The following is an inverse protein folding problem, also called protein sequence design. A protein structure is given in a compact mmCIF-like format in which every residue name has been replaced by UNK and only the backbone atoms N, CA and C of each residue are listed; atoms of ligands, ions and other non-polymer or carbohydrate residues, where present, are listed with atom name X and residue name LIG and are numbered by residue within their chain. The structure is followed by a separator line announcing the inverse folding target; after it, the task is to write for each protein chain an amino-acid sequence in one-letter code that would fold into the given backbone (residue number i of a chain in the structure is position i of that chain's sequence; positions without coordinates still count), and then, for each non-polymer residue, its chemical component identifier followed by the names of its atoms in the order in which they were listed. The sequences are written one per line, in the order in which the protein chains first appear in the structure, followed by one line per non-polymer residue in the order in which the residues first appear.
data_IF_044265875602
#
_entry.id   IF_044265875602
#
_cell.length_a   1.000
_cell.length_b   1.000
_cell.length_c   1.000
_cell.angle_alpha   90.00
_cell.angle_beta   90.00
_cell.angle_gamma   90.00
#
_symmetry.space_group_name_H-M   'P 1'
#
loop_
_entity.id
_entity.type
_entity.pdbx_description
1 polymer ?
#
# COMPACT_ATOMS: atom_id res chain seq x y z
N UNK A 1 5.96 17.27 7.89
CA UNK A 1 5.99 17.57 6.50
C UNK A 1 4.78 19.08 6.69
N UNK A 2 5.69 20.57 6.02
CA UNK A 2 4.83 21.56 5.64
C UNK A 2 3.79 20.97 4.82
N UNK A 3 2.87 21.72 4.62
CA UNK A 3 1.67 20.85 3.63
C UNK A 3 2.31 22.20 2.49
N UNK A 4 2.30 21.41 1.45
CA UNK A 4 1.89 22.34 0.25
C UNK A 4 1.15 23.66 0.25
N UNK A 5 2.03 24.89 -0.61
CA UNK A 5 1.05 26.06 -0.31
C UNK A 5 -0.08 25.63 -1.01
N UNK A 6 -0.30 24.82 -1.38
CA UNK A 6 -1.42 24.20 -2.40
C UNK A 6 -1.80 23.20 -2.25
N UNK A 7 -3.19 22.71 -0.90
CA UNK A 7 -3.98 21.16 -1.50
C UNK A 7 -5.00 21.31 -2.10
N UNK A 8 -5.05 20.43 -2.94
CA UNK A 8 -6.63 20.75 -4.03
C UNK A 8 -7.10 19.63 -3.88
N UNK A 9 -8.73 20.02 -3.81
CA UNK A 9 -9.35 18.87 -3.78
C UNK A 9 -9.72 17.45 -5.05
N UNK A 10 -10.31 16.57 -5.15
CA UNK A 10 -10.08 15.69 -5.91
C UNK A 10 -10.59 16.25 -6.92
N UNK A 11 -11.10 17.10 -6.93
CA UNK A 11 -12.62 17.51 -8.65
C UNK A 11 -13.30 16.69 -8.94
N UNK A 12 -13.34 16.32 -10.15
CA UNK A 12 -14.82 15.41 -10.87
C UNK A 12 -13.79 14.07 -10.76
N UNK A 13 -14.02 13.50 -9.69
CA UNK A 13 -13.62 12.07 -9.45
C UNK A 13 -14.66 11.03 -10.73
N UNK A 14 -13.88 10.26 -11.64
CA UNK A 14 -14.30 9.20 -12.10
C UNK A 14 -14.38 7.58 -11.55
N UNK A 15 -15.51 7.31 -10.92
CA UNK A 15 -15.62 6.34 -10.49
C UNK A 15 -15.86 4.78 -11.26
N UNK A 16 -15.07 3.58 -10.92
CA UNK A 16 -15.44 2.40 -11.89
C UNK A 16 -15.60 1.32 -10.96
N UNK A 17 -17.28 0.81 -10.92
CA UNK A 17 -17.11 -0.09 -10.03
C UNK A 17 -16.86 -1.44 -10.69
N UNK A 18 -16.12 -2.41 -10.01
CA UNK A 18 -15.21 -3.29 -9.84
C UNK A 18 -15.82 -4.44 -8.79
N UNK A 19 -16.32 -4.16 -8.02
CA UNK A 19 -16.76 -4.98 -7.10
C UNK A 19 -15.94 -4.38 -5.36
N UNK A 20 -16.10 -5.53 -4.22
CA UNK A 20 -15.95 -5.08 -3.01
C UNK A 20 -14.51 -5.31 -2.69
N UNK A 21 -14.08 -3.48 -2.00
CA UNK A 21 -12.56 -3.39 -2.04
C UNK A 21 -11.50 -3.90 -2.56
N UNK A 22 -11.36 -3.08 -4.30
CA UNK A 22 -10.50 -2.93 -4.93
C UNK A 22 -9.36 -2.22 -4.17
N UNK A 23 -8.46 -3.03 -3.51
CA UNK A 23 -7.22 -2.27 -2.58
C UNK A 23 -5.70 -1.41 -3.31
N UNK A 24 -5.58 -2.36 -3.96
CA UNK A 24 -4.33 -1.27 -4.97
C UNK A 24 -4.99 -1.51 -6.85
N UNK A 25 -4.16 -0.41 -6.96
CA UNK A 25 -3.92 -0.35 -8.99
C UNK A 25 -3.08 -0.54 -9.26
N UNK A 26 -2.76 -0.91 -10.35
CA UNK A 26 -1.34 -1.37 -11.23
C UNK A 26 -2.23 -1.23 -13.01
N UNK A 27 -1.58 -0.91 -13.92
CA UNK A 27 -2.11 -0.79 -15.12
C UNK A 27 -1.20 -1.68 -16.05
N UNK A 28 -1.84 -2.92 -16.78
CA UNK A 28 -1.25 -3.42 -18.06
C UNK A 28 -0.81 -2.61 -18.89
N UNK A 29 0.19 -3.16 -19.67
CA UNK A 29 0.80 -2.92 -21.12
C UNK A 29 -0.15 -1.81 -21.98
N UNK A 30 -1.74 -2.33 -21.86
CA UNK A 30 -2.77 -1.96 -22.77
C UNK A 30 -2.97 -0.87 -22.45
N UNK A 31 -3.17 -0.42 -20.90
CA UNK A 31 -3.97 0.74 -20.61
C UNK A 31 -4.82 0.31 -19.59
N UNK A 32 -4.98 -1.05 -19.43
CA UNK A 32 -5.98 -1.81 -18.67
C UNK A 32 -5.67 -1.43 -17.07
N UNK A 33 -6.76 -1.81 -16.31
CA UNK A 33 -6.44 -1.47 -14.57
C UNK A 33 -7.01 -2.85 -13.90
N UNK A 34 -5.92 -3.37 -13.29
CA UNK A 34 -5.81 -4.86 -12.58
C UNK A 34 -5.89 -4.04 -11.06
N UNK A 35 -6.49 -4.66 -10.10
CA UNK A 35 -7.40 -4.55 -8.86
C UNK A 35 -7.24 -6.02 -8.14
N UNK A 36 -7.13 -5.97 -6.49
CA UNK A 36 -7.54 -7.14 -6.34
C UNK A 36 -8.83 -7.13 -5.58
N UNK A 37 -9.35 -7.82 -5.37
CA UNK A 37 -10.88 -7.30 -4.36
C UNK A 37 -10.92 -8.44 -3.43
N UNK A 38 -11.66 -8.39 -2.41
CA UNK A 38 -11.95 -8.32 -0.77
C UNK A 38 -12.34 -10.19 -1.02
N UNK A 39 -12.95 -10.43 -2.03
CA UNK A 39 -13.03 -12.05 -1.80
C UNK A 39 -12.31 -12.83 -2.79
N UNK A 40 -10.98 -12.72 -3.04
CA UNK A 40 -9.76 -13.24 -2.99
C UNK A 40 -9.68 -13.17 -4.85
N UNK A 41 -10.40 -12.60 -5.96
CA UNK A 41 -10.20 -12.34 -7.26
C UNK A 41 -9.36 -11.13 -7.64
N UNK A 42 -8.43 -11.39 -8.13
CA UNK A 42 -7.65 -10.21 -8.88
C UNK A 42 -8.62 -9.91 -10.55
N UNK A 43 -9.03 -8.92 -10.59
CA UNK A 43 -9.95 -8.45 -11.68
C UNK A 43 -9.10 -7.36 -12.94
N UNK A 44 -9.43 -7.16 -13.90
CA UNK A 44 -9.08 -6.24 -15.08
C UNK A 44 -10.18 -5.41 -15.59
N UNK A 45 -10.65 -4.28 -15.54
CA UNK A 45 -11.02 -3.05 -16.05
C UNK A 45 -10.29 -2.36 -17.23
N UNK A 46 -11.00 -2.46 -18.17
CA UNK A 46 -11.16 -1.64 -19.21
C UNK A 46 -11.65 -0.45 -18.92
N UNK A 47 -11.00 1.00 -18.91
CA UNK A 47 -11.44 1.98 -18.39
C UNK A 47 -12.09 2.67 -19.47
N UNK A 48 -12.16 2.60 -20.69
CA UNK A 48 -12.66 3.13 -21.57
C UNK A 48 -14.23 2.58 -22.38
N UNK A 49 -14.43 1.03 -21.81
CA UNK A 49 -15.60 0.38 -22.32
C UNK A 49 -16.68 0.29 -20.61
N UNK A 50 -15.72 0.03 -19.83
CA UNK A 50 -16.14 -0.04 -18.32
C UNK A 50 -16.51 -1.89 -18.56
N UNK A 51 -15.88 -2.76 -18.99
CA UNK A 51 -15.68 -3.73 -19.11
C UNK A 51 -15.00 -4.51 -17.93
N UNK A 52 -15.17 -5.45 -17.40
CA UNK A 52 -14.04 -5.81 -15.77
C UNK A 52 -14.74 -7.55 -16.40
N UNK A 53 -13.56 -8.22 -15.99
CA UNK A 53 -13.30 -9.36 -16.69
C UNK A 53 -12.47 -10.38 -15.02
N UNK A 54 -12.55 -11.30 -14.25
CA UNK A 54 -12.13 -11.96 -13.72
C UNK A 54 -10.23 -12.64 -14.13
N UNK A 55 -9.52 -12.30 -13.70
CA UNK A 55 -7.92 -12.71 -14.36
C UNK A 55 -7.92 -14.32 -13.59
N UNK A 56 -8.06 -13.91 -12.37
CA UNK A 56 -7.08 -15.09 -11.54
C UNK A 56 -8.30 -15.07 -10.17
N UNK A 57 -7.80 -16.10 -9.32
CA UNK A 57 -8.72 -16.51 -7.86
C UNK A 57 -7.77 -16.71 -7.27
N UNK A 58 -7.11 -16.01 -6.00
CA UNK A 58 -5.59 -16.27 -5.10
C UNK A 58 -6.21 -16.69 -4.25
N UNK A 59 -5.59 -17.29 -3.52
CA UNK A 59 -6.22 -17.56 -1.93
C UNK A 59 -5.33 -15.99 -1.11
N UNK A 60 -6.22 -16.00 0.18
CA UNK A 60 -6.09 -14.90 1.13
C UNK A 60 -6.93 -13.71 0.25
N UNK A 61 -6.66 -12.99 0.47
CA UNK A 61 -7.08 -11.49 0.33
C UNK A 61 -5.79 -10.50 -0.34
N UNK A 62 -6.35 -10.28 -1.93
CA UNK A 62 -4.75 -9.78 -2.44
C UNK A 62 -4.86 -8.31 -2.26
N UNK A 63 -4.47 -7.87 -1.99
CA UNK A 63 -3.40 -6.25 -1.55
C UNK A 63 -2.61 -5.71 -2.08
N UNK A 64 -1.32 -5.25 -1.85
CA UNK A 64 -0.92 -4.78 -3.51
C UNK A 64 -0.68 -6.07 -4.58
N UNK A 65 -0.62 -4.71 -5.53
CA UNK A 65 0.02 -5.42 -6.47
C UNK A 65 0.80 -4.78 -7.49
N UNK A 66 1.81 -5.48 -8.35
CA UNK A 66 2.69 -4.71 -9.19
C UNK A 66 2.97 -5.69 -10.77
N UNK A 67 3.65 -5.54 -11.24
CA UNK A 67 3.76 -5.91 -12.51
C UNK A 67 5.21 -6.99 -12.44
N UNK A 68 5.85 -7.85 -12.95
CA UNK A 68 6.32 -8.88 -12.59
C UNK A 68 6.89 -8.85 -14.29
N UNK A 69 7.46 -8.33 -14.88
CA UNK A 69 7.90 -8.59 -16.08
C UNK A 69 6.78 -8.57 -17.42
N UNK A 70 6.84 -9.79 -18.31
CA UNK A 70 5.97 -9.35 -19.32
C UNK A 70 5.08 -10.82 -18.71
N UNK A 71 3.91 -10.36 -18.75
CA UNK A 71 2.39 -10.98 -18.27
C UNK A 71 2.22 -11.51 -17.28
N UNK A 72 2.69 -11.20 -16.24
CA UNK A 72 2.48 -11.59 -14.78
C UNK A 72 2.54 -10.58 -13.93
N UNK A 73 1.33 -10.72 -12.96
CA UNK A 73 1.06 -10.07 -12.13
C UNK A 73 2.06 -10.56 -10.65
N UNK A 74 2.54 -9.51 -10.06
CA UNK A 74 2.95 -10.23 -8.14
C UNK A 74 1.55 -9.60 -7.59
N UNK A 75 1.54 -10.41 -6.52
CA UNK A 75 -0.05 -9.88 -5.80
C UNK A 75 0.38 -10.91 -4.35
N UNK A 76 0.77 -9.50 -3.03
CA UNK A 76 0.59 -9.61 -1.83
C UNK A 76 -0.59 -10.05 -1.41
N UNK A 77 -0.47 -11.12 -1.32
CA UNK A 77 -2.06 -12.00 -0.38
C UNK A 77 -1.95 -12.20 1.09
N UNK A 78 -2.64 -11.47 1.62
CA UNK A 78 -2.54 -11.03 3.03
C UNK A 78 -2.14 -12.47 3.86
N UNK A 79 -2.63 -13.69 4.02
CA UNK A 79 -2.19 -14.86 4.51
C UNK A 79 -1.53 -15.82 3.99
N UNK A 80 -1.03 -15.71 2.28
CA UNK A 80 -1.09 -16.66 2.07
C UNK A 80 0.58 -16.32 1.16
N UNK A 81 0.71 -14.85 1.94
CA UNK A 81 2.31 -14.59 1.04
C UNK A 81 2.21 -13.65 0.02
N UNK A 82 3.52 -13.99 -0.99
CA UNK A 82 3.83 -13.13 -2.08
C UNK A 82 3.59 -14.50 -3.14
N UNK A 83 2.34 -13.70 -4.09
CA UNK A 83 2.16 -14.67 -5.47
C UNK A 83 2.70 -14.39 -6.45
N UNK A 84 2.66 -15.09 -7.43
CA UNK A 84 2.91 -14.56 -9.11
C UNK A 84 1.71 -15.19 -9.40
N UNK A 85 1.11 -14.62 -10.52
CA UNK A 85 -0.49 -14.51 -11.09
C UNK A 85 -0.20 -14.32 -13.32
N UNK A 86 -0.17 -15.05 -13.54
CA UNK A 86 -0.14 -15.22 -15.11
C UNK A 86 -1.43 -14.40 -15.48
N UNK A 87 -1.36 -13.42 -16.07
CA UNK A 87 -2.73 -12.18 -16.58
C UNK A 87 -3.13 -13.14 -17.61
N UNK A 88 -2.34 -14.37 -18.44
CA UNK A 88 -3.27 -14.76 -19.41
C UNK A 88 -3.38 -16.45 -18.94
N UNK A 89 -4.53 -16.93 -18.57
CA UNK A 89 -4.67 -18.09 -18.05
C UNK A 89 -5.11 -17.99 -16.66
N UNK A 90 -4.42 -16.95 -15.52
CA UNK A 90 -4.64 -17.21 -14.32
C UNK A 90 -4.13 -18.28 -13.61
N UNK A 91 -3.17 -19.09 -13.98
CA UNK A 91 -2.28 -19.88 -13.20
C UNK A 91 -1.38 -19.17 -12.06
N UNK A 92 -1.78 -19.19 -10.89
CA UNK A 92 -0.72 -18.74 -9.64
C UNK A 92 0.02 -19.86 -8.89
N UNK A 93 1.21 -19.19 -8.81
CA UNK A 93 2.27 -20.04 -7.94
C UNK A 93 2.88 -18.87 -6.87
N UNK A 94 2.83 -19.99 -5.70
CA UNK A 94 3.72 -18.70 -4.54
C UNK A 94 5.08 -18.45 -4.94
N UNK A 95 5.17 -17.33 -4.39
CA UNK A 95 6.83 -17.31 -4.37
C UNK A 95 7.47 -17.27 -3.08
N UNK A 96 6.90 -16.67 -2.17
CA UNK A 96 7.28 -16.86 -0.73
C UNK A 96 5.88 -16.56 0.18
N UNK A 97 5.87 -17.95 0.84
CA UNK A 97 4.87 -17.68 1.84
C UNK A 97 5.37 -17.98 3.48
N UNK A 98 6.83 -18.11 3.46
CA UNK A 98 7.11 -18.17 5.13
C UNK A 98 8.53 -17.48 5.19
N UNK A 99 9.46 -17.07 6.17
CA UNK A 99 10.80 -16.00 6.19
C UNK A 99 10.78 -17.56 8.05
N UNK A 100 11.82 -17.43 7.65
CA UNK A 100 12.52 -18.77 8.59
C UNK A 100 11.97 -20.01 9.63
N UNK A 101 11.20 -20.41 8.91
CA UNK A 101 9.83 -21.65 9.04
C UNK A 101 8.50 -20.71 9.95
N UNK A 102 8.39 -19.63 9.52
CA UNK A 102 7.30 -19.26 10.05
C UNK A 102 6.43 -18.68 8.88
N UNK A 103 5.37 -18.69 8.98
CA UNK A 103 4.45 -18.30 7.63
C UNK A 103 4.26 -16.39 7.78
N UNK A 104 4.39 -15.72 6.89
CA UNK A 104 4.33 -14.40 6.49
C UNK A 104 2.32 -14.24 6.63
N UNK A 105 2.19 -13.44 7.65
CA UNK A 105 0.92 -13.28 7.76
C UNK A 105 0.41 -12.07 7.80
N UNK A 106 0.73 -11.45 7.11
CA UNK A 106 0.32 -9.93 7.01
C UNK A 106 0.89 -9.50 5.58
N UNK A 107 1.40 -10.20 4.57
CA UNK A 107 2.08 -9.65 3.00
C UNK A 107 1.31 -8.27 2.38
N UNK A 108 1.96 -7.15 2.72
CA UNK A 108 1.12 -5.82 2.17
C UNK A 108 1.16 -5.47 0.50
N UNK A 109 2.40 -5.34 0.65
CA UNK A 109 2.57 -4.25 -0.78
C UNK A 109 3.92 -4.72 -1.02
N UNK A 110 3.98 -4.55 -2.47
CA UNK A 110 5.58 -4.82 -2.72
C UNK A 110 6.03 -3.88 -4.31
N UNK A 111 7.31 -3.82 -4.34
CA UNK A 111 8.02 -3.00 -5.42
C UNK A 111 9.02 -3.86 -6.51
N UNK A 112 8.64 -4.10 -7.45
CA UNK A 112 9.70 -4.65 -8.39
C UNK A 112 10.63 -4.32 -9.48
N UNK A 113 12.16 -4.44 -8.92
CA UNK A 113 13.34 -3.69 -9.29
C UNK A 113 13.50 -3.97 -10.98
N UNK A 114 14.37 -3.46 -11.82
CA UNK A 114 14.32 -4.06 -13.54
C UNK A 114 15.37 -5.09 -13.43
N UNK A 115 16.27 -5.41 -12.42
CA UNK A 115 16.75 -6.69 -12.11
C UNK A 115 16.15 -7.90 -11.85
N UNK A 116 14.86 -7.61 -11.39
CA UNK A 116 13.75 -8.67 -11.26
C UNK A 116 13.77 -8.88 -9.40
N UNK A 117 14.25 -7.91 -8.70
CA UNK A 117 14.18 -7.83 -7.50
C UNK A 117 13.26 -7.52 -7.20
N UNK A 118 12.73 -8.50 -5.84
CA UNK A 118 11.34 -7.67 -5.33
C UNK A 118 11.55 -7.28 -3.42
N UNK A 119 11.16 -6.05 -3.78
CA UNK A 119 10.56 -5.54 -2.24
C UNK A 119 9.56 -5.91 -1.46
N UNK A 120 9.39 -6.16 -0.57
CA UNK A 120 8.08 -6.00 -0.07
C UNK A 120 7.80 -6.15 1.54
N UNK A 121 6.44 -5.92 1.98
CA UNK A 121 6.49 -5.39 3.43
C UNK A 121 5.40 -6.66 4.05
N UNK A 122 5.83 -7.12 5.46
CA UNK A 122 4.59 -6.97 6.48
C UNK A 122 3.97 -6.91 7.42
N UNK A 123 2.97 -6.60 7.20
CA UNK A 123 2.50 -5.32 8.27
C UNK A 123 2.91 -5.82 9.61
N UNK A 124 2.43 -6.53 9.90
CA UNK A 124 2.57 -7.33 11.16
C UNK A 124 2.67 -8.69 11.49
N UNK A 125 3.45 -9.19 12.46
CA UNK A 125 3.64 -11.07 13.01
C UNK A 125 2.84 -10.84 14.30
N UNK A 126 1.88 -10.23 14.54
CA UNK A 126 1.26 -10.35 15.79
C UNK A 126 -0.18 -9.94 15.04
N UNK A 127 -0.65 -9.53 14.22
CA UNK A 127 -1.83 -9.48 14.00
C UNK A 127 -2.02 -9.29 11.81
N UNK A 128 -3.01 -10.55 12.14
CA UNK A 128 -3.82 -10.39 10.71
C UNK A 128 -4.28 -9.44 10.08
N UNK A 129 -4.16 -9.15 8.67
CA UNK A 129 -4.88 -7.86 7.96
C UNK A 129 -6.23 -7.59 8.64
N UNK A 130 -7.23 -8.46 8.99
CA UNK A 130 -8.47 -8.31 9.25
C UNK A 130 -8.69 -7.56 10.91
N UNK A 131 -7.56 -7.70 11.11
CA UNK A 131 -7.47 -6.85 12.69
C UNK A 131 -6.08 -5.81 12.66
N UNK A 132 -6.08 -5.43 11.62
CA UNK A 132 -5.44 -3.77 11.69
C UNK A 132 -5.23 -2.80 12.61
N UNK A 133 -6.57 -2.17 13.01
CA UNK A 133 -6.67 -1.40 14.05
C UNK A 133 -6.10 -1.65 15.59
N UNK A 134 -6.36 -2.94 15.79
CA UNK A 134 -5.44 -3.59 16.90
C UNK A 134 -3.98 -3.12 16.91
N UNK A 135 -3.56 -3.55 16.20
CA UNK A 135 -2.06 -3.62 15.57
C UNK A 135 -1.83 -1.68 15.49
N UNK A 136 -2.81 -1.01 15.13
CA UNK A 136 -2.08 0.48 15.52
C UNK A 136 -2.38 1.31 16.71
N UNK A 137 -3.56 0.41 17.60
CA UNK A 137 -4.11 0.95 19.03
C UNK A 137 -2.97 0.53 19.63
N UNK A 138 -2.14 -0.78 19.62
CA UNK A 138 -1.27 -1.47 20.12
C UNK A 138 -0.10 -1.00 19.79
N UNK A 139 0.65 -0.41 18.54
CA UNK A 139 1.73 0.12 17.94
C UNK A 139 2.79 -1.03 18.63
N UNK A 140 2.68 -2.17 18.08
CA UNK A 140 3.36 -3.42 18.04
C UNK A 140 4.69 -3.28 17.88
N UNK A 141 4.99 -2.62 16.23
CA UNK A 141 6.32 -2.22 15.87
C UNK A 141 6.86 -3.59 15.43
N UNK A 142 5.99 -4.56 14.54
CA UNK A 142 6.17 -5.88 14.44
C UNK A 142 6.61 -6.02 12.60
N UNK A 143 5.98 -4.96 12.43
CA UNK A 143 6.13 -4.60 10.74
C UNK A 143 7.91 -4.95 10.29
N UNK A 144 7.95 -5.10 8.76
CA UNK A 144 9.05 -5.68 8.22
C UNK A 144 9.09 -5.21 6.59
N UNK A 145 10.35 -4.95 6.22
CA UNK A 145 10.45 -4.72 4.77
C UNK A 145 11.50 -6.12 4.69
N UNK A 146 11.33 -6.61 3.43
CA UNK A 146 11.90 -8.01 2.95
C UNK A 146 12.41 -7.90 1.41
N UNK A 147 13.26 -8.17 1.19
CA UNK A 147 14.03 -8.12 0.01
C UNK A 147 14.26 -9.76 -0.78
N UNK A 148 13.70 -10.05 -2.31
CA UNK A 148 13.58 -11.38 -2.27
C UNK A 148 14.49 -11.07 -4.06
N UNK A 149 15.46 -11.79 -4.15
CA UNK A 149 16.65 -11.91 -5.00
C UNK A 149 15.62 -12.43 -6.47
N UNK A 150 16.11 -12.40 -7.43
CA UNK A 150 15.65 -13.82 -8.47
C UNK A 150 15.96 -14.74 -8.80
N UNK A 151 17.09 -15.17 -7.94
CA UNK A 151 17.43 -16.75 -7.42
C UNK A 151 16.03 -17.04 -5.88
N UNK A 152 15.62 -15.86 -5.78
CA UNK A 152 14.62 -16.32 -4.43
C UNK A 152 14.49 -16.36 -3.19
N UNK A 153 16.36 -16.18 -2.73
CA UNK A 153 16.50 -16.14 -1.46
C UNK A 153 15.98 -14.57 -0.98
N UNK A 154 15.61 -15.04 0.27
CA UNK A 154 14.54 -13.54 1.21
C UNK A 154 15.48 -13.25 2.15
N UNK A 155 15.28 -12.03 2.21
CA UNK A 155 15.97 -11.63 3.46
C UNK A 155 15.44 -10.18 4.13
N UNK A 156 15.28 -10.15 5.70
CA UNK A 156 14.81 -9.09 6.57
C UNK A 156 15.66 -8.02 6.22
N UNK A 157 15.02 -6.59 5.45
CA UNK A 157 15.69 -5.72 5.62
C UNK A 157 15.78 -4.98 6.91
N UNK A 158 14.65 -5.01 7.05
CA UNK A 158 14.00 -3.74 7.80
C UNK A 158 13.27 -4.19 9.02
N UNK A 159 13.02 -3.99 9.89
CA UNK A 159 12.47 -4.97 11.21
C UNK A 159 11.81 -3.52 11.90
N UNK A 160 11.07 -3.29 12.49
CA UNK A 160 10.35 -2.64 13.66
C UNK A 160 9.53 -1.56 12.94
N UNK A 161 9.17 -1.71 11.97
CA UNK A 161 8.21 -1.01 11.49
C UNK A 161 6.71 -0.43 12.58
N UNK A 162 6.34 0.35 12.57
CA UNK A 162 4.98 0.41 12.76
C UNK A 162 3.51 0.08 12.09
N UNK A 163 3.52 -0.85 11.48
CA UNK A 163 2.59 -1.06 10.44
C UNK A 163 3.08 -0.90 8.99
N UNK A 164 3.83 -1.63 8.52
CA UNK A 164 4.31 -1.37 7.19
C UNK A 164 3.55 -1.94 6.24
N UNK A 165 3.61 -1.06 5.40
CA UNK A 165 2.61 -1.08 4.57
C UNK A 165 3.14 -0.59 3.06
N UNK A 166 2.73 0.38 1.98
CA UNK A 166 3.64 0.83 0.39
C UNK A 166 4.78 0.42 0.42
N UNK A 167 5.24 0.16 -0.86
CA UNK A 167 6.37 -0.27 -0.94
C UNK A 167 6.76 0.54 -1.85
N UNK A 168 7.71 0.93 -2.38
CA UNK A 168 7.98 1.85 -3.76
C UNK A 168 9.37 1.89 -3.98
N UNK A 169 9.74 2.03 -5.15
CA UNK A 169 11.47 2.48 -5.58
C UNK A 169 11.75 3.41 -5.60
N UNK A 170 12.69 4.34 -5.74
CA UNK A 170 12.99 5.89 -5.89
C UNK A 170 13.78 5.62 -8.12
N UNK A 171 13.07 6.33 -8.34
CA UNK A 171 13.09 6.56 -9.82
C UNK A 171 14.33 5.98 -10.60
N UNK A 172 15.81 6.71 -10.01
CA UNK A 172 16.93 6.16 -10.14
C UNK A 172 17.22 5.02 -9.45
N UNK A 173 16.30 3.96 -8.77
CA UNK A 173 16.82 3.32 -8.05
C UNK A 173 17.93 3.26 -6.72
N UNK A 174 17.80 4.61 -6.43
CA UNK A 174 18.68 4.81 -5.41
C UNK A 174 18.33 4.64 -3.87
N UNK A 175 17.29 3.93 -3.70
CA UNK A 175 16.55 3.51 -2.22
C UNK A 175 14.89 3.12 -2.73
N UNK A 176 14.86 1.88 -1.50
CA UNK A 176 13.64 1.85 -1.75
C UNK A 176 12.91 2.44 -0.50
N UNK A 177 11.50 3.05 -0.32
CA UNK A 177 10.79 3.52 0.16
C UNK A 177 9.76 2.32 1.14
N UNK A 178 9.58 2.82 2.42
CA UNK A 178 8.36 1.73 3.15
C UNK A 178 7.66 2.50 4.19
N UNK A 179 6.59 2.16 3.65
CA UNK A 179 4.92 3.34 4.77
C UNK A 179 5.06 2.91 5.68
N UNK A 180 5.27 3.24 6.67
CA UNK A 180 4.55 3.16 8.45
C UNK A 180 3.47 3.84 8.44
N UNK A 181 2.23 2.99 8.42
CA UNK A 181 1.00 3.32 8.80
C UNK A 181 0.91 4.24 10.38
N UNK A 182 0.92 3.62 10.92
CA UNK A 182 1.18 3.81 12.26
C UNK A 182 1.78 4.96 13.32
N UNK A 183 3.01 5.53 12.19
CA UNK A 183 3.93 6.21 12.86
C UNK A 183 3.48 7.41 11.69
N UNK A 184 2.84 7.14 10.52
CA UNK A 184 2.75 8.57 9.73
C UNK A 184 3.77 9.17 9.20
N UNK A 185 4.29 8.27 8.84
CA UNK A 185 5.26 8.55 7.79
C UNK A 185 6.24 7.59 6.92
N UNK A 186 7.20 7.58 5.67
CA UNK A 186 7.63 7.24 4.80
C UNK A 186 9.02 7.13 5.37
N UNK A 187 9.65 5.67 5.62
CA UNK A 187 11.13 5.48 5.27
C UNK A 187 11.62 4.55 4.74
N UNK A 188 13.19 4.90 4.49
CA UNK A 188 13.90 4.61 3.25
C UNK A 188 15.18 3.56 3.53
N UNK A 189 15.76 3.00 2.35
CA UNK A 189 16.73 1.90 2.86
C UNK A 189 17.70 2.56 1.19
N UNK A 190 19.06 2.53 1.66
CA UNK A 190 19.64 3.11 0.47
C UNK A 190 19.89 1.74 -0.04
N UNK A 191 19.90 1.97 -1.42
CA UNK A 191 20.84 0.72 -2.41
C UNK A 191 21.61 1.24 -2.83
N UNK A 192 22.17 2.39 -3.42
CA UNK A 192 23.25 2.69 -3.59
C UNK A 192 24.47 3.70 -3.29
N UNK A 193 25.58 4.02 -3.55
CA UNK A 193 26.20 5.29 -3.41
C UNK A 193 26.67 4.69 -1.97
N UNK A 194 27.24 6.13 -1.19
CA UNK A 194 27.67 6.03 0.10
C UNK A 194 26.78 5.62 1.51
N UNK A 195 25.95 5.81 0.91
CA UNK A 195 24.72 5.47 2.13
C UNK A 195 24.15 4.52 1.87
N UNK A 196 25.00 2.94 1.02
CA UNK A 196 24.19 1.57 0.88
C UNK A 196 24.07 1.09 2.58
N UNK A 197 22.64 0.77 2.76
CA UNK A 197 22.43 -0.13 3.56
C UNK A 197 21.81 0.58 4.72
N UNK A 198 22.31 2.10 4.60
CA UNK A 198 21.99 2.80 5.76
C UNK A 198 20.11 3.10 5.53
N UNK A 199 19.22 3.51 6.33
CA UNK A 199 18.30 3.94 6.59
C UNK A 199 17.64 5.39 7.45
N UNK A 200 17.02 6.23 6.57
CA UNK A 200 16.42 7.43 7.21
C UNK A 200 15.08 7.65 6.68
N UNK A 201 14.36 8.26 7.40
CA UNK A 201 12.87 9.25 7.13
C UNK A 201 12.87 10.08 5.76
N UNK A 202 12.08 9.12 4.85
CA UNK A 202 12.11 10.00 4.02
C UNK A 202 10.64 10.96 4.27
N UNK A 203 9.91 11.04 4.38
CA UNK A 203 8.68 11.93 4.77
C UNK A 203 8.49 11.56 5.83
N UNK A 204 7.87 12.60 7.32
CA UNK A 204 6.85 12.35 8.25
C UNK A 204 5.73 13.28 8.67
N UNK A 205 5.06 13.09 9.42
CA UNK A 205 4.05 14.00 10.01
C UNK A 205 3.17 14.29 8.84
N UNK A 206 3.25 13.09 7.79
CA UNK A 206 1.95 13.27 6.72
C UNK A 206 0.35 13.40 7.71
N UNK A 207 -0.59 14.18 6.61
CA UNK A 207 -1.84 14.13 7.36
C UNK A 207 -2.66 13.54 7.53
N UNK A 208 -2.46 11.84 6.90
CA UNK A 208 -3.33 11.03 7.18
C UNK A 208 -1.95 9.99 7.45
N UNK A 209 -3.11 8.55 7.74
CA UNK A 209 -2.21 7.44 7.72
C UNK A 209 -2.03 7.12 6.17
N UNK A 210 -0.62 6.87 6.07
CA UNK A 210 0.32 6.72 4.66
C UNK A 210 -0.33 5.12 4.64
N UNK A 211 -0.48 4.60 3.26
CA UNK A 211 -1.44 3.07 2.85
C UNK A 211 -0.17 2.76 1.74
N UNK A 212 -0.60 2.39 0.80
CA UNK A 212 0.27 1.70 -0.23
C UNK A 212 1.09 3.15 -1.09
N UNK A 213 1.96 3.13 -1.81
CA UNK A 213 2.95 3.93 -2.47
C UNK A 213 3.30 3.49 -3.45
N UNK A 214 3.64 4.04 -4.58
CA UNK A 214 4.04 3.86 -6.11
C UNK A 214 5.00 5.05 -6.30
N UNK A 215 5.95 4.38 -6.97
CA UNK A 215 6.30 5.34 -8.00
C UNK A 215 5.25 5.82 -9.50
N UNK A 216 5.08 6.98 -9.78
CA UNK A 216 3.99 7.84 -10.81
C UNK A 216 5.58 7.85 -11.87
N UNK A 217 4.22 8.00 -12.89
CA UNK A 217 5.06 8.21 -14.22
C UNK A 217 5.60 9.66 -14.21
N UNK A 218 5.25 10.50 -13.22
CA UNK A 218 6.11 11.59 -12.90
C UNK A 218 7.02 11.73 -12.10
N UNK A 219 7.80 10.73 -11.76
CA UNK A 219 8.87 10.50 -10.88
C UNK A 219 8.80 11.03 -9.56
N UNK A 220 7.42 11.23 -8.76
CA UNK A 220 7.02 11.11 -7.96
C UNK A 220 6.62 9.66 -6.88
N UNK A 221 6.93 9.84 -5.85
CA UNK A 221 6.25 8.55 -4.96
C UNK A 221 4.83 9.37 -4.66
N UNK A 222 4.17 8.63 -4.87
CA UNK A 222 2.49 8.83 -4.48
C UNK A 222 2.80 7.91 -3.44
N UNK A 223 2.26 8.48 -2.61
CA UNK A 223 1.58 8.26 -0.78
C UNK A 223 0.11 7.74 -1.01
N UNK A 224 -0.83 7.64 -1.09
CA UNK A 224 -2.65 6.79 -0.69
C UNK A 224 -2.19 7.48 1.06
N UNK A 225 -3.70 8.26 1.31
CA UNK A 225 -3.65 8.33 2.82
C UNK A 225 -4.76 8.28 3.07
N UNK A 226 -5.45 6.79 3.72
CA UNK A 226 -6.12 6.42 4.21
C UNK A 226 -7.53 6.46 4.84
N UNK A 227 -7.25 7.83 5.55
CA UNK A 227 -7.51 8.71 6.88
C UNK A 227 -7.17 10.01 7.05
N UNK A 228 -7.59 10.96 7.14
CA UNK A 228 -6.98 11.51 8.04
C UNK A 228 -6.44 11.82 9.59
N UNK A 229 -5.57 12.30 9.77
CA UNK A 229 -5.47 12.20 11.72
C UNK A 229 -6.89 11.60 12.41
N UNK A 230 -6.59 10.64 13.30
CA UNK A 230 -7.61 10.54 13.67
C UNK A 230 -7.03 10.84 15.72
N UNK A 231 -7.47 11.99 16.14
CA UNK A 231 -6.68 12.38 17.61
C UNK A 231 -7.07 11.40 18.60
N UNK A 232 -8.20 10.47 18.56
CA UNK A 232 -8.68 9.63 19.47
C UNK A 232 -7.24 8.93 19.99
N UNK A 233 -7.06 8.23 18.57
CA UNK A 233 -6.20 7.24 18.25
C UNK A 233 -4.65 7.52 18.49
N UNK A 234 -4.18 9.14 18.17
CA UNK A 234 -3.33 9.30 18.68
C UNK A 234 -3.05 9.50 20.18
N UNK A 235 -3.80 10.26 21.11
CA UNK A 235 -4.28 9.49 22.44
C UNK A 235 -4.16 8.49 23.00
N UNK A 236 -4.89 7.59 22.27
CA UNK A 236 -4.82 6.45 22.66
C UNK A 236 -3.17 5.63 22.98
N UNK A 237 -1.98 5.96 21.53
CA UNK A 237 -1.44 5.72 21.51
C UNK A 237 -0.13 6.01 22.43
N UNK A 238 -0.23 7.45 23.14
CA UNK A 238 0.07 7.84 24.16
C UNK A 238 0.58 7.06 25.08
N UNK A 239 -0.87 6.47 25.46
CA UNK A 239 -0.96 5.62 27.13
C UNK A 239 -0.20 4.27 26.88
N UNK A 240 0.28 3.68 28.00
CA UNK A 240 1.29 2.58 28.61
C UNK A 240 0.85 1.95 27.62
N UNK A 241 1.48 0.63 27.50
CA UNK A 241 1.30 -0.53 26.38
C UNK A 241 0.45 -1.70 26.95
N UNK A 242 0.20 -1.78 28.20
CA UNK A 242 -0.51 -2.40 29.07
C UNK A 242 -2.00 -1.93 28.86
N UNK A 243 -2.37 -0.66 29.16
CA UNK A 243 -3.56 -0.22 28.69
C UNK A 243 -4.03 0.36 27.27
N UNK A 244 -2.95 0.37 26.84
CA UNK A 244 -3.67 -0.44 25.38
C UNK A 244 -4.35 -1.50 24.67
N UNK A 245 -3.26 -2.47 25.66
CA UNK A 245 -3.65 -3.93 25.50
C UNK A 245 -5.20 -4.42 25.86
N UNK A 246 -5.74 -3.42 26.62
CA UNK A 246 -7.07 -3.36 26.87
C UNK A 246 -7.69 -2.73 25.89
N UNK A 247 -7.59 -1.61 25.57
CA UNK A 247 -8.28 -0.42 24.72
C UNK A 247 -8.79 -1.59 23.36
N UNK A 248 -7.66 -2.29 23.01
CA UNK A 248 -7.63 -2.93 21.63
C UNK A 248 -8.53 -4.06 22.06
N UNK A 249 -9.12 -4.63 22.96
CA UNK A 249 -9.89 -5.32 22.84
C UNK A 249 -11.55 -5.12 22.83
N UNK A 250 -12.04 -3.79 22.83
CA UNK A 250 -13.11 -3.36 22.65
C UNK A 250 -13.84 -3.64 21.68
N UNK A 251 -15.22 -3.64 21.58
CA UNK A 251 -15.55 -4.02 20.26
C UNK A 251 -15.27 -2.92 19.49
N UNK A 252 -15.11 -3.34 18.31
CA UNK A 252 -14.40 -2.48 16.93
C UNK A 252 -15.36 -1.34 17.21
N UNK A 253 -16.81 -1.21 17.21
CA UNK A 253 -17.28 0.14 16.87
C UNK A 253 -17.00 1.12 18.39
N UNK A 254 -16.11 0.96 19.24
CA UNK A 254 -15.44 1.52 20.04
C UNK A 254 -14.36 2.12 19.95
N UNK A 255 -13.64 1.06 19.09
CA UNK A 255 -12.04 1.88 18.57
C UNK A 255 -12.50 3.01 17.56
N UNK A 256 -11.46 4.01 17.64
CA UNK A 256 -11.19 4.94 16.68
C UNK A 256 -11.13 4.50 15.34
N UNK A 257 -12.36 5.25 14.29
CA UNK A 257 -12.91 4.90 13.05
C UNK A 257 -12.08 5.50 12.48
N UNK A 258 -11.39 5.73 11.16
CA UNK A 258 -11.45 6.44 10.00
C UNK A 258 -11.77 6.91 9.88
N UNK A 259 -11.84 8.54 9.53
CA UNK A 259 -12.76 9.90 9.02
C UNK A 259 -12.93 9.35 6.98
N UNK A 260 -14.08 9.58 6.85
CA UNK A 260 -14.55 9.45 5.60
C UNK A 260 -13.23 10.37 4.50
N UNK A 261 -12.84 11.39 4.95
CA UNK A 261 -12.41 11.66 3.63
C UNK A 261 -10.75 11.23 3.55
N UNK A 262 -10.07 11.10 2.25
CA UNK A 262 -9.17 10.60 1.93
C UNK A 262 -7.94 11.81 1.39
N UNK A 263 -6.67 11.23 1.59
CA UNK A 263 -5.81 11.95 0.34
C UNK A 263 -4.64 11.06 -0.57
N UNK A 264 -4.15 11.88 -1.44
CA UNK A 264 -3.05 11.43 -1.77
C UNK A 264 -1.72 12.44 -2.01
N UNK A 265 -0.87 12.25 -1.71
CA UNK A 265 0.48 13.02 -1.97
C UNK A 265 1.14 11.93 -2.90
N UNK A 266 2.19 13.20 -3.71
CA UNK A 266 3.76 12.95 -4.22
C UNK A 266 4.91 13.43 -3.37
N UNK A 267 5.39 12.49 -3.06
CA UNK A 267 6.57 13.14 -2.46
C UNK A 267 8.15 13.14 -3.51
N UNK A 268 8.73 14.02 -3.80
CA UNK A 268 9.97 13.90 -4.01
C UNK A 268 11.16 13.04 -3.81
N UNK A 269 12.40 12.81 -4.06
CA UNK A 269 13.28 12.26 -3.60
C UNK A 269 13.82 12.48 -2.41
N UNK A 270 13.71 13.91 -2.03
CA UNK A 270 13.82 14.51 -0.95
C UNK A 270 13.04 14.68 0.32
N UNK A 271 11.87 14.07 0.20
CA UNK A 271 10.87 13.40 0.93
C UNK A 271 9.58 15.01 0.77
N UNK A 272 10.05 15.72 0.00
CA UNK A 272 9.25 17.04 -0.21
C UNK A 272 7.95 17.04 -0.39
N UNK A 273 6.67 17.45 0.19
CA UNK A 273 5.21 17.48 -1.29
C UNK A 273 5.13 18.22 -1.83
N UNK A 274 5.24 17.52 -3.52
CA UNK A 274 5.29 18.28 -4.15
C UNK A 274 3.62 18.56 -4.62
N UNK A 275 3.14 17.41 -4.86
CA UNK A 275 1.66 17.49 -5.08
C UNK A 275 0.82 16.95 -4.14
N UNK A 276 -0.35 17.53 -3.57
CA UNK A 276 -1.31 16.62 -2.54
C UNK A 276 -2.49 17.66 -2.74
N UNK A 277 -3.69 16.65 -3.00
CA UNK A 277 -5.00 16.26 -2.57
C UNK A 277 -5.33 15.45 -1.56
N UNK A 278 -6.49 16.37 -1.27
CA UNK A 278 -7.59 15.94 0.20
C UNK A 278 -8.88 16.59 -0.02
N UNK A 279 -9.45 15.33 0.24
CA UNK A 279 -10.90 16.12 0.44
C UNK A 279 -12.06 14.41 0.79
N UNK A 280 -13.08 14.26 0.12
CA UNK A 280 -13.86 13.33 0.20
C UNK A 280 -14.07 13.30 -1.44
N UNK A 281 -14.66 12.04 -1.36
CA UNK A 281 -15.58 11.91 -2.89
C UNK A 281 -16.54 11.37 -2.48
N UNK A 282 -17.47 11.57 -3.26
CA UNK A 282 -18.70 10.75 -3.11
C UNK A 282 -18.91 9.17 -3.14
N UNK A 283 -19.55 8.58 -2.38
CA UNK A 283 -18.86 6.88 -3.04
C UNK A 283 -18.05 6.36 -3.02
N UNK A 284 -16.81 7.07 -2.47
CA UNK A 284 -15.01 6.71 -2.13
C UNK A 284 -14.80 6.75 -0.59
N UNK A 285 -14.15 6.08 -0.03
CA UNK A 285 -13.29 6.17 1.35
C UNK A 285 -12.44 4.79 1.34
N UNK A 286 -11.50 5.22 2.53
CA UNK A 286 -10.52 4.51 3.12
C UNK A 286 -9.75 4.09 1.51
N UNK A 287 -9.33 5.22 1.01
CA UNK A 287 -8.09 5.29 0.08
C UNK A 287 -6.61 4.38 0.21
N UNK A 288 -6.32 3.44 -0.29
CA UNK A 288 -5.12 2.47 0.03
C UNK A 288 -4.71 2.51 -0.97
N UNK A 289 -5.32 2.34 -2.14
CA UNK A 289 -4.24 2.22 -3.91
C UNK A 289 -3.96 2.93 -4.13
N UNK A 290 -2.83 3.58 -4.78
CA UNK A 290 -2.17 5.19 -5.38
C UNK A 290 -1.35 4.90 -6.35
N UNK A 291 -1.78 5.17 -8.17
CA UNK A 291 -0.88 4.81 -9.08
C UNK A 291 -1.09 5.98 -10.50
N UNK A 292 -0.27 7.13 -10.30
CA UNK A 292 -0.15 7.84 -11.44
C UNK A 292 0.44 7.20 -12.71
N UNK A 293 -0.35 7.87 -13.69
CA UNK A 293 0.04 7.25 -15.06
C UNK A 293 -0.49 7.70 -16.13
N UNK A 294 0.54 8.98 -16.94
CA UNK A 294 -0.01 9.53 -18.19
C UNK A 294 -0.61 10.68 -17.36
N UNK A 295 -1.22 11.11 -16.28
CA UNK A 295 -1.24 12.17 -15.95
C UNK A 295 -2.82 12.25 -15.14
N UNK A 296 -3.24 11.17 -14.93
CA UNK A 296 -4.22 9.89 -14.33
C UNK A 296 -3.18 9.56 -13.11
N UNK A 297 -4.35 9.87 -11.96
CA UNK A 297 -4.33 9.20 -10.84
C UNK A 297 -5.52 8.14 -10.46
N UNK A 298 -5.02 7.12 -10.29
CA UNK A 298 -5.79 6.08 -9.58
C UNK A 298 -6.05 5.62 -8.86
N UNK A 299 -7.11 5.34 -7.80
CA UNK A 299 -6.85 5.22 -6.23
C UNK A 299 -7.59 4.06 -6.11
N UNK A 300 -7.28 3.12 -4.97
CA UNK A 300 -8.17 1.93 -5.01
C UNK A 300 -8.55 2.70 -3.10
N UNK A 301 -9.66 1.21 -3.30
CA UNK A 301 -10.08 1.65 -1.53
C UNK A 301 -10.50 0.32 -1.00
N UNK A 302 -10.13 0.26 0.39
CA UNK A 302 -10.00 -0.85 1.45
C UNK A 302 -11.81 -1.62 1.14
N UNK A 303 -12.43 -0.46 1.37
CA UNK A 303 -14.11 -1.09 1.73
C UNK A 303 -15.18 -0.17 0.82
N UNK A 304 -14.69 0.49 -0.59
CA UNK A 304 -15.76 0.45 -0.93
C UNK A 304 -15.88 -0.46 -2.04
N UNK A 305 -16.66 -0.49 -3.18
CA UNK A 305 -17.06 -0.96 -4.46
C UNK A 305 -16.37 -0.66 -5.92
N UNK A 306 -15.73 0.30 -5.74
CA UNK A 306 -14.83 1.25 -6.88
C UNK A 306 -13.76 1.42 -6.74
N UNK A 307 -13.07 1.32 -7.89
CA UNK A 307 -11.80 2.67 -8.21
C UNK A 307 -12.26 3.69 -8.62
N UNK A 308 -11.09 4.80 -7.82
CA UNK A 308 -11.60 6.05 -8.32
C UNK A 308 -10.50 6.89 -9.41
N UNK A 309 -10.95 7.40 -10.69
CA UNK A 309 -9.63 8.10 -11.50
C UNK A 309 -9.73 9.29 -11.41
N UNK A 310 -9.23 10.08 -11.49
CA UNK A 310 -9.22 11.51 -10.98
C UNK A 310 -7.77 11.76 -11.73
N UNK A 311 -7.76 13.43 -12.44
CA UNK A 311 -6.58 13.89 -13.12
C UNK A 311 -5.67 14.63 -11.78
N UNK A 312 -4.84 14.88 -12.45
CA UNK A 312 -3.11 15.04 -11.67
C UNK A 312 -3.06 16.19 -11.57
#
# INVERSE_FOLDING_TARGET
VTPPAQVDGFGAARLHPVGTGPEDVVLDASGRVLTGLADGRVVRLDPVTGDVETVARVPGRPLGLELLGTGELLVCASDAGLLAVTLDGGAVRTLVDDFAGRPLGAVNNAAVADDGTIWFSDSSTRFPIPRWREDLVQRTRSGRLFRRTPGGEVTEVLGGLEFANGVALAADGSFVAVAETGARRVRRVWLTGARTGSTDVLAEGLWGYPDNIALGSDGLIWVALASPRVSALDSIQRLPGAVRAVVRRLPERLLPAPAPAVGAVGLDESGRVVRGRMGTIDGFAMLTGVREVGGTVWLGSLTGDSMAAVAR
#
